data_IF_589100184002
#
_entry.id   IF_589100184002
#
_cell.length_a   1.000
_cell.length_b   1.000
_cell.length_c   1.000
_cell.angle_alpha   90.00
_cell.angle_beta   90.00
_cell.angle_gamma   90.00
#
_symmetry.space_group_name_H-M   'P 1'
#
loop_
_entity.id
_entity.type
_entity.pdbx_description
1 polymer ?
#
# COMPACT_ATOMS: atom_id res chain seq x y z
N UNK A 1 12.72 12.16 36.59
CA UNK A 1 13.58 11.70 35.35
C UNK A 1 12.36 11.98 34.30
N UNK A 2 12.14 12.39 33.55
CA UNK A 2 11.30 13.01 31.89
C UNK A 2 11.94 12.34 31.25
N UNK A 3 11.50 10.93 30.67
CA UNK A 3 11.92 10.82 29.25
C UNK A 3 11.67 11.69 28.01
N UNK A 4 12.53 12.15 27.57
CA UNK A 4 11.73 12.74 26.20
C UNK A 4 11.07 11.83 25.10
N UNK A 5 10.68 11.60 24.44
CA UNK A 5 10.18 11.32 23.25
C UNK A 5 10.89 11.90 22.17
N UNK A 6 11.44 10.46 21.69
CA UNK A 6 12.03 11.64 20.34
C UNK A 6 11.56 12.09 19.39
N UNK A 7 11.69 12.88 18.82
CA UNK A 7 11.31 14.43 18.01
C UNK A 7 11.41 13.56 16.77
N UNK A 8 10.22 13.78 15.97
CA UNK A 8 10.08 13.19 14.20
C UNK A 8 11.32 14.33 13.61
N UNK A 9 12.74 13.55 13.06
CA UNK A 9 13.35 13.99 12.25
C UNK A 9 12.69 15.28 11.48
N UNK A 10 13.21 16.47 11.22
CA UNK A 10 12.77 16.84 10.50
C UNK A 10 13.13 16.86 9.05
N UNK A 11 12.75 16.24 7.91
CA UNK A 11 13.35 16.28 7.11
C UNK A 11 13.70 17.75 5.51
N UNK A 12 15.18 17.70 6.03
CA UNK A 12 15.58 18.85 5.01
C UNK A 12 14.95 18.60 3.80
N UNK A 13 14.44 20.03 3.10
CA UNK A 13 13.57 19.54 1.74
C UNK A 13 14.94 20.29 0.82
N UNK A 14 15.51 19.11 0.30
CA UNK A 14 16.43 18.90 -0.90
C UNK A 14 16.45 20.15 -1.76
N UNK A 15 16.87 21.10 -1.99
CA UNK A 15 16.98 22.00 -2.86
C UNK A 15 16.53 21.49 -4.21
N UNK A 16 15.40 22.62 -4.97
CA UNK A 16 15.24 21.52 -6.33
C UNK A 16 16.27 22.08 -7.36
N UNK A 17 17.04 21.44 -7.57
CA UNK A 17 17.94 21.60 -9.12
C UNK A 17 17.00 20.24 -9.35
N UNK A 18 15.89 20.89 -10.46
CA UNK A 18 14.96 20.15 -11.48
C UNK A 18 15.72 19.03 -12.15
N UNK A 19 16.64 18.06 -11.61
CA UNK A 19 17.25 16.82 -12.14
C UNK A 19 16.23 15.89 -13.02
N UNK A 20 17.01 15.82 -13.93
CA UNK A 20 15.63 15.59 -15.04
C UNK A 20 15.14 13.68 -14.96
N UNK A 21 15.07 13.53 -13.80
CA UNK A 21 14.68 12.02 -13.36
C UNK A 21 13.61 11.56 -13.97
N UNK A 22 14.48 10.44 -14.63
CA UNK A 22 13.34 9.30 -15.25
C UNK A 22 13.03 8.12 -14.23
N UNK A 23 11.65 8.01 -14.14
CA UNK A 23 10.84 7.17 -13.13
C UNK A 23 9.48 6.92 -13.86
N UNK A 24 8.85 5.80 -13.02
CA UNK A 24 7.56 5.40 -13.57
C UNK A 24 6.93 4.55 -12.14
N UNK A 25 6.24 4.41 -11.99
CA UNK A 25 4.79 3.28 -11.43
C UNK A 25 4.93 2.11 -12.18
N UNK A 26 5.31 1.09 -11.26
CA UNK A 26 4.87 -0.28 -12.06
C UNK A 26 4.35 -1.36 -10.73
N UNK A 27 4.67 -2.32 -10.70
CA UNK A 27 4.44 -3.42 -9.82
C UNK A 27 5.24 -3.49 -8.44
N UNK A 28 6.81 -3.28 -8.97
CA UNK A 28 7.59 -3.16 -7.81
C UNK A 28 7.54 -1.88 -7.27
N UNK A 29 7.03 -0.91 -7.32
CA UNK A 29 7.22 0.38 -6.42
C UNK A 29 7.36 1.40 -7.63
N UNK A 30 7.98 2.43 -6.82
CA UNK A 30 8.37 3.71 -7.74
C UNK A 30 9.93 3.48 -8.22
N UNK A 31 9.35 2.92 -9.41
CA UNK A 31 11.09 2.94 -10.28
C UNK A 31 11.38 4.15 -11.19
N UNK A 32 13.11 4.18 -10.73
CA UNK A 32 13.88 4.95 -11.04
C UNK A 32 15.00 4.49 -11.69
N UNK A 33 15.59 5.05 -12.87
CA UNK A 33 16.32 4.72 -13.73
C UNK A 33 17.68 5.35 -13.16
N UNK A 34 18.71 4.39 -12.98
CA UNK A 34 20.05 4.49 -12.19
C UNK A 34 20.98 5.86 -12.91
N UNK A 35 21.03 5.98 -13.96
CA UNK A 35 21.35 6.75 -14.97
C UNK A 35 20.98 8.49 -14.78
N UNK A 36 19.80 8.49 -14.08
CA UNK A 36 19.25 9.73 -13.84
C UNK A 36 19.88 9.97 -12.23
N UNK A 37 20.09 9.13 -11.35
CA UNK A 37 20.91 9.45 -9.98
C UNK A 37 22.37 9.63 -10.45
N UNK A 38 22.93 10.49 -8.88
CA UNK A 38 24.78 9.86 -8.83
C UNK A 38 24.93 8.99 -8.18
N UNK A 39 26.35 8.92 -8.05
CA UNK A 39 26.50 7.43 -7.01
C UNK A 39 26.13 7.58 -5.40
N UNK A 40 26.18 8.75 -4.92
CA UNK A 40 25.87 9.56 -3.67
C UNK A 40 24.58 9.13 -3.92
N UNK A 41 24.02 10.01 -4.55
CA UNK A 41 21.87 9.81 -4.71
C UNK A 41 21.75 8.47 -4.60
N UNK A 42 22.40 7.47 -5.13
CA UNK A 42 22.00 5.71 -5.29
C UNK A 42 22.41 5.44 -3.59
N UNK A 43 23.34 5.78 -2.84
CA UNK A 43 24.21 5.09 -1.91
C UNK A 43 23.14 5.82 -0.66
N UNK A 44 22.71 6.74 -0.57
CA UNK A 44 21.78 7.78 0.12
C UNK A 44 20.53 7.09 0.28
N UNK A 45 20.08 6.69 -1.12
CA UNK A 45 18.70 5.88 -1.01
C UNK A 45 18.79 4.59 -0.43
N UNK A 46 19.79 3.73 -0.68
CA UNK A 46 20.12 2.53 -0.23
C UNK A 46 20.29 2.67 1.54
N UNK A 47 21.11 3.65 2.05
CA UNK A 47 21.28 4.06 3.47
C UNK A 47 19.88 4.04 4.22
N UNK A 48 19.27 5.00 3.78
CA UNK A 48 17.98 5.44 4.04
C UNK A 48 16.50 4.17 3.97
N UNK A 49 16.94 3.76 2.77
CA UNK A 49 15.62 2.40 2.46
C UNK A 49 16.30 1.26 3.55
N UNK A 50 17.41 1.22 3.73
CA UNK A 50 17.77 -0.47 4.74
C UNK A 50 17.18 -0.10 6.22
N UNK A 51 16.23 -0.39 6.47
CA UNK A 51 15.42 -0.60 7.86
C UNK A 51 15.82 -1.18 8.69
N UNK A 52 15.41 -1.27 10.31
CA UNK A 52 16.02 -2.58 11.31
C UNK A 52 14.49 -2.34 12.27
N UNK A 53 13.91 -2.58 12.76
CA UNK A 53 13.23 -2.94 14.08
C UNK A 53 14.13 -2.93 15.24
N UNK A 54 13.54 -2.25 16.12
CA UNK A 54 14.09 -1.54 17.47
C UNK A 54 13.25 -2.53 18.35
N UNK A 55 14.25 -3.32 19.10
CA UNK A 55 13.21 -3.94 20.11
C UNK A 55 13.93 -3.33 21.78
N UNK A 56 13.17 -2.69 22.31
CA UNK A 56 13.29 -1.88 23.37
C UNK A 56 14.27 -3.29 24.97
N UNK A 57 15.33 -3.19 25.64
CA UNK A 57 15.88 -3.87 26.33
C UNK A 57 16.22 -5.36 26.08
N UNK A 58 16.09 -5.65 24.27
CA UNK A 58 16.94 -6.48 23.98
C UNK A 58 18.53 -6.52 23.82
N UNK A 59 19.49 -7.11 24.33
CA UNK A 59 20.59 -7.12 23.92
C UNK A 59 20.83 -7.47 22.33
N UNK A 60 20.43 -8.25 21.54
CA UNK A 60 20.77 -8.70 20.05
C UNK A 60 19.11 -7.60 19.61
N UNK A 61 19.65 -7.20 18.95
CA UNK A 61 18.93 -6.26 17.62
C UNK A 61 18.41 -6.88 16.39
N UNK A 62 17.48 -7.00 15.62
CA UNK A 62 17.25 -7.34 13.94
C UNK A 62 18.31 -7.28 13.65
N UNK A 63 18.87 -7.83 12.43
CA UNK A 63 19.53 -7.02 11.30
C UNK A 63 18.84 -6.58 10.63
N UNK A 64 19.22 -5.17 10.10
CA UNK A 64 18.54 -4.13 9.21
C UNK A 64 18.45 -5.11 7.95
N UNK A 65 17.27 -4.82 7.23
CA UNK A 65 16.96 -5.06 5.77
C UNK A 65 16.37 -4.01 4.94
N UNK A 66 16.69 -4.66 3.61
CA UNK A 66 16.80 -3.33 2.29
C UNK A 66 14.79 -3.47 2.29
N UNK A 67 13.92 -2.20 2.42
CA UNK A 67 12.88 -1.92 1.39
C UNK A 67 12.61 -1.35 0.25
N UNK A 68 14.04 -1.44 -0.09
CA UNK A 68 14.06 -1.55 -1.65
C UNK A 68 14.23 -2.86 -2.36
N UNK A 69 14.04 -2.50 -3.87
CA UNK A 69 15.04 -3.56 -4.85
C UNK A 69 15.52 -2.59 -5.50
N UNK A 70 16.55 -3.34 -6.54
CA UNK A 70 16.78 -3.11 -7.14
C UNK A 70 17.67 -4.42 -8.44
N UNK A 71 17.45 -3.35 -10.08
CA UNK A 71 18.39 -4.09 -11.06
C UNK A 71 19.34 -3.99 -11.51
N UNK A 72 20.22 -3.89 -12.39
CA UNK A 72 21.48 -3.44 -13.15
C UNK A 72 21.10 -1.67 -13.34
N UNK A 73 19.92 -2.03 -13.78
CA UNK A 73 19.64 -0.34 -14.26
C UNK A 73 18.93 0.53 -13.94
N UNK A 74 18.12 -0.25 -12.73
CA UNK A 74 16.91 0.46 -11.95
C UNK A 74 16.75 0.48 -10.08
N UNK A 75 16.75 1.42 -9.50
CA UNK A 75 15.98 1.41 -8.26
C UNK A 75 14.69 1.27 -8.37
N UNK A 76 13.93 0.62 -7.38
CA UNK A 76 12.47 0.10 -7.11
C UNK A 76 12.37 0.47 -5.51
N UNK A 77 11.55 2.15 -5.52
CA UNK A 77 10.92 2.28 -3.43
C UNK A 77 10.05 2.05 -3.56
N UNK A 78 9.71 1.96 -2.45
CA UNK A 78 8.31 2.19 -2.08
C UNK A 78 7.36 3.41 -2.60
N UNK A 79 6.30 2.61 -3.42
CA UNK A 79 5.29 3.65 -3.99
C UNK A 79 5.38 5.41 -3.64
N UNK A 80 4.87 4.98 -2.00
CA UNK A 80 4.59 6.52 -1.45
C UNK A 80 6.08 7.12 -0.80
N UNK A 81 6.51 6.36 -0.55
CA UNK A 81 8.49 7.39 -0.74
C UNK A 81 8.37 8.25 -2.27
N UNK A 82 8.70 7.18 -2.79
CA UNK A 82 9.10 8.09 -4.33
C UNK A 82 7.98 8.79 -4.39
N UNK A 83 6.77 8.69 -4.33
CA UNK A 83 6.05 9.91 -5.19
C UNK A 83 5.73 11.01 -3.98
N UNK A 84 6.75 10.98 -2.64
CA UNK A 84 6.78 12.23 -2.12
C UNK A 84 7.98 12.87 -2.31
N UNK A 85 9.24 11.91 -2.33
CA UNK A 85 10.44 11.87 -2.95
C UNK A 85 10.97 13.02 -3.56
N UNK A 86 10.43 12.46 -4.68
CA UNK A 86 10.27 13.54 -5.88
C UNK A 86 8.72 14.43 -6.75
N UNK A 87 8.08 14.61 -5.41
CA UNK A 87 6.68 15.68 -5.66
C UNK A 87 7.11 16.92 -6.45
N UNK A 88 6.57 16.83 -7.65
CA UNK A 88 5.96 17.84 -8.70
C UNK A 88 7.09 16.44 -10.01
N UNK A 89 7.16 16.01 -9.68
CA UNK A 89 7.94 14.77 -11.09
C UNK A 89 6.30 14.81 -11.48
N UNK A 90 6.29 14.66 -12.73
CA UNK A 90 5.29 13.66 -13.43
C UNK A 90 5.57 12.14 -13.93
N UNK A 91 5.20 10.99 -13.25
CA UNK A 91 5.17 9.58 -13.34
C UNK A 91 4.40 8.65 -14.27
N UNK A 92 4.55 8.22 -15.66
CA UNK A 92 3.72 7.52 -15.78
C UNK A 92 3.30 6.23 -14.87
N UNK A 93 2.02 5.83 -15.06
CA UNK A 93 1.57 4.72 -14.50
C UNK A 93 1.51 3.99 -15.35
N UNK A 94 2.60 2.30 -15.12
CA UNK A 94 2.95 1.23 -15.91
C UNK A 94 1.43 0.26 -14.87
N UNK A 95 1.11 0.46 -13.57
CA UNK A 95 -0.11 -0.44 -13.07
C UNK A 95 -1.47 -1.01 -13.68
N UNK A 96 -1.36 -2.06 -13.86
CA UNK A 96 -2.65 -2.84 -14.40
C UNK A 96 -3.63 -1.97 -13.54
N UNK A 97 -4.86 -1.62 -14.45
CA UNK A 97 -6.03 -1.01 -13.44
C UNK A 97 -6.91 -1.76 -12.69
N UNK A 98 -6.83 -3.43 -12.77
CA UNK A 98 -7.13 -4.98 -12.51
C UNK A 98 -8.06 -5.23 -13.48
N UNK A 99 -8.54 -6.36 -13.00
CA UNK A 99 -10.26 -7.11 -13.45
C UNK A 99 -11.59 -6.58 -12.78
N UNK A 100 -12.06 -5.93 -13.85
CA UNK A 100 -13.09 -5.63 -13.16
C UNK A 100 -14.17 -6.77 -12.58
N UNK A 101 -15.15 -6.10 -11.38
CA UNK A 101 -15.95 -7.39 -11.02
C UNK A 101 -17.17 -6.58 -11.09
N UNK A 102 -18.46 -7.30 -11.06
CA UNK A 102 -20.03 -6.58 -11.06
C UNK A 102 -20.20 -7.54 -9.70
N UNK A 103 -20.31 -6.69 -8.71
CA UNK A 103 -20.76 -7.26 -7.15
C UNK A 103 -21.57 -6.32 -6.89
N UNK A 104 -22.77 -6.26 -5.99
CA UNK A 104 -23.67 -5.81 -5.08
C UNK A 104 -23.67 -6.32 -3.49
N UNK A 105 -23.27 -5.31 -2.87
CA UNK A 105 -23.29 -5.50 -1.34
C UNK A 105 -24.74 -5.85 -0.70
N UNK A 106 -24.83 -6.49 0.19
CA UNK A 106 -25.68 -6.49 1.01
C UNK A 106 -25.51 -6.77 2.23
N UNK A 107 -26.64 -5.49 2.38
CA UNK A 107 -26.29 -5.20 3.51
C UNK A 107 -26.49 -3.43 3.93
N UNK A 108 -26.27 -2.71 5.33
CA UNK A 108 -26.61 -1.63 5.74
C UNK A 108 -25.32 -1.14 6.44
N UNK A 109 -24.53 -0.13 5.84
CA UNK A 109 -23.63 0.78 6.48
C UNK A 109 -23.93 1.78 7.53
N UNK A 110 -23.57 1.96 8.90
CA UNK A 110 -23.83 2.45 10.29
C UNK A 110 -23.68 3.80 9.25
N UNK A 111 -24.46 5.18 9.63
CA UNK A 111 -24.00 6.55 9.83
C UNK A 111 -21.76 6.66 9.65
N UNK A 112 -21.33 6.33 11.02
CA UNK A 112 -20.15 6.23 10.78
C UNK A 112 -19.82 5.76 9.96
N UNK A 113 -19.85 4.34 9.37
CA UNK A 113 -18.98 3.44 8.95
C UNK A 113 -19.08 4.23 7.59
N UNK A 114 -20.48 4.82 6.74
CA UNK A 114 -20.62 5.76 6.26
C UNK A 114 -19.60 6.13 5.41
N UNK A 115 -19.19 7.46 6.49
CA UNK A 115 -18.39 8.19 6.44
C UNK A 115 -17.22 7.77 6.36
N UNK A 116 -16.89 6.97 6.84
CA UNK A 116 -15.42 6.25 6.68
C UNK A 116 -15.27 6.09 5.91
N UNK A 117 -15.98 4.95 4.93
CA UNK A 117 -15.83 4.14 3.42
C UNK A 117 -16.11 5.22 2.17
N UNK A 118 -17.05 6.35 2.62
CA UNK A 118 -16.32 7.71 1.32
C UNK A 118 -15.43 8.69 1.61
N UNK A 119 -14.12 8.69 2.71
CA UNK A 119 -13.42 9.16 2.65
C UNK A 119 -12.17 8.19 2.27
N UNK A 120 -12.19 7.03 2.56
CA UNK A 120 -11.35 6.32 2.09
C UNK A 120 -11.63 5.68 0.26
N UNK A 121 -12.73 5.99 -0.25
CA UNK A 121 -12.82 6.24 -1.42
C UNK A 121 -12.76 7.07 -1.70
N UNK A 122 -12.93 8.52 -1.31
CA UNK A 122 -12.00 9.36 -2.25
C UNK A 122 -10.45 9.66 -1.85
N UNK A 123 -9.76 9.39 -0.77
CA UNK A 123 -8.03 8.99 -0.90
C UNK A 123 -7.68 8.14 -2.10
N UNK A 124 -8.78 7.26 -1.83
CA UNK A 124 -8.25 5.96 -2.93
C UNK A 124 -8.57 6.26 -4.45
N UNK A 125 -9.59 6.89 -4.79
CA UNK A 125 -9.57 7.62 -6.15
C UNK A 125 -8.91 9.06 -6.66
N UNK A 126 -8.55 9.38 -5.54
CA UNK A 126 -7.64 11.23 -5.76
C UNK A 126 -6.52 11.16 -5.20
N UNK A 127 -5.90 10.49 -5.57
CA UNK A 127 -4.39 10.18 -5.24
C UNK A 127 -3.39 10.96 -6.23
N UNK A 128 -3.86 11.64 -6.96
CA UNK A 128 -3.24 12.38 -7.78
C UNK A 128 -1.80 13.29 -7.55
N UNK A 129 -1.09 12.70 -6.90
CA UNK A 129 0.20 12.89 -6.48
C UNK A 129 0.94 12.90 -8.17
N UNK A 130 1.15 13.73 -8.98
CA UNK A 130 1.65 13.50 -10.43
C UNK A 130 0.68 13.59 -11.32
N UNK A 131 -0.84 13.84 -11.66
CA UNK A 131 -1.54 13.62 -12.42
C UNK A 131 -2.07 12.71 -12.95
N UNK A 132 -1.53 11.56 -12.97
CA UNK A 132 -1.72 10.85 -13.31
C UNK A 132 -2.71 9.86 -11.98
N UNK A 133 -4.06 8.93 -12.72
CA UNK A 133 -5.05 8.38 -11.45
C UNK A 133 -4.19 7.07 -10.94
N UNK A 134 -3.33 7.74 -9.98
CA UNK A 134 -2.58 6.49 -9.47
C UNK A 134 -3.31 5.71 -8.15
N UNK A 135 -4.35 4.91 -8.48
CA UNK A 135 -4.98 4.34 -7.37
C UNK A 135 -4.22 4.65 -6.03
N UNK A 136 -5.09 5.06 -5.07
CA UNK A 136 -4.26 5.46 -3.85
C UNK A 136 -4.75 4.14 -3.10
N UNK A 137 -4.60 4.53 -1.58
CA UNK A 137 -4.55 3.50 -0.35
C UNK A 137 -4.87 4.08 0.49
N UNK A 138 -4.95 3.55 1.78
CA UNK A 138 -5.16 4.35 3.20
C UNK A 138 -5.14 3.54 4.31
N UNK A 139 -4.95 3.77 5.42
CA UNK A 139 -5.33 2.73 6.84
C UNK A 139 -6.84 3.34 6.86
N UNK A 140 -7.50 1.99 7.28
CA UNK A 140 -8.64 2.28 8.40
C UNK A 140 -8.46 2.08 9.51
N UNK A 141 -7.96 3.07 10.58
CA UNK A 141 -7.88 3.28 11.61
C UNK A 141 -9.39 2.85 12.54
N UNK A 142 -9.53 1.89 12.72
CA UNK A 142 -11.28 2.01 13.93
C UNK A 142 -11.34 1.01 14.78
N UNK A 143 -11.66 1.42 16.13
CA UNK A 143 -11.52 0.38 17.44
C UNK A 143 -12.04 -0.67 16.67
N UNK A 144 -11.85 -2.36 17.27
CA UNK A 144 -12.38 -3.63 17.19
C UNK A 144 -13.60 -3.72 17.75
N UNK A 145 -14.54 -4.56 16.49
CA UNK A 145 -15.90 -4.17 17.24
C UNK A 145 -16.80 -3.48 15.89
N UNK A 146 -15.98 -2.35 15.35
CA UNK A 146 -16.67 -1.32 14.74
C UNK A 146 -16.63 -1.75 13.40
N UNK A 147 -16.78 -2.75 12.65
CA UNK A 147 -17.09 -3.54 11.67
C UNK A 147 -16.25 -3.78 10.15
N UNK A 148 -14.98 -3.17 10.56
CA UNK A 148 -13.67 -3.01 9.64
C UNK A 148 -13.62 -3.86 8.35
N UNK A 149 -14.26 -5.07 8.78
CA UNK A 149 -14.63 -6.77 7.42
C UNK A 149 -15.33 -5.80 6.78
N UNK A 150 -16.63 -5.07 7.13
CA UNK A 150 -17.98 -5.05 6.72
C UNK A 150 -17.39 -3.34 5.83
N UNK A 151 -16.83 -2.65 6.30
CA UNK A 151 -17.08 -1.56 5.45
C UNK A 151 -15.70 -1.87 4.39
N UNK A 152 -14.56 -3.05 4.51
CA UNK A 152 -13.82 -3.22 3.11
C UNK A 152 -14.58 -3.60 2.40
N UNK A 153 -15.37 -4.87 2.76
CA UNK A 153 -15.97 -4.95 1.61
C UNK A 153 -17.16 -4.47 0.52
N UNK A 154 -17.55 -3.18 1.92
CA UNK A 154 -18.13 -2.17 0.81
C UNK A 154 -17.00 -1.89 0.18
N UNK A 155 -16.17 -1.08 0.68
CA UNK A 155 -14.89 -0.51 -0.37
C UNK A 155 -15.03 -1.33 -1.74
N UNK A 156 -14.86 -2.70 -1.83
CA UNK A 156 -14.25 -3.94 -2.75
C UNK A 156 -15.45 -3.74 -3.63
N UNK A 157 -16.94 -3.43 -3.35
CA UNK A 157 -17.83 -3.23 -4.33
C UNK A 157 -18.23 -2.11 -4.88
N UNK A 158 -17.56 -1.36 -4.25
CA UNK A 158 -17.50 0.10 -4.76
C UNK A 158 -16.17 0.47 -5.94
N UNK A 159 -14.95 -0.21 -5.52
CA UNK A 159 -14.04 0.26 -6.61
C UNK A 159 -14.44 -1.00 -8.16
N UNK A 160 -15.51 -1.75 -7.09
CA UNK A 160 -15.11 -3.24 -8.14
C UNK A 160 -14.13 -3.43 -9.37
N UNK A 161 -13.02 -3.77 -8.55
CA UNK A 161 -12.20 -4.54 -8.69
C UNK A 161 -11.60 -6.19 -8.62
N UNK A 162 -11.75 -6.72 -9.27
CA UNK A 162 -10.54 -8.36 -8.05
C UNK A 162 -9.79 -7.71 -6.81
N UNK A 163 -10.19 -8.31 -5.98
CA UNK A 163 -9.20 -8.25 -4.89
C UNK A 163 -8.40 -9.11 -3.79
N UNK A 164 -7.54 -9.19 -3.40
CA UNK A 164 -6.78 -9.93 -2.85
C UNK A 164 -6.85 -9.49 -1.42
N UNK A 165 -7.36 -10.24 -0.53
CA UNK A 165 -7.14 -10.26 0.79
C UNK A 165 -6.14 -10.60 1.42
N UNK A 166 -5.08 -10.50 2.45
CA UNK A 166 -3.82 -11.16 2.62
C UNK A 166 -3.66 -11.13 4.29
N UNK A 167 -3.94 -12.10 5.05
CA UNK A 167 -4.13 -12.32 6.41
C UNK A 167 -2.79 -13.25 6.62
N UNK A 168 -2.25 -13.43 8.18
CA UNK A 168 -1.35 -13.59 8.42
C UNK A 168 -2.17 -15.06 9.57
N UNK A 169 -3.19 -15.35 9.89
CA UNK A 169 -3.71 -16.65 10.43
C UNK A 169 -5.24 -17.16 9.79
N UNK A 170 -5.31 -18.54 9.74
CA UNK A 170 -5.94 -19.52 8.80
C UNK A 170 -7.57 -19.02 8.89
N UNK A 171 -7.38 -18.91 10.46
CA UNK A 171 -8.88 -18.30 11.07
C UNK A 171 -9.69 -17.26 10.50
N UNK A 172 -8.31 -16.38 10.33
CA UNK A 172 -9.20 -15.06 9.83
C UNK A 172 -9.19 -14.80 8.52
N UNK A 173 -8.43 -16.03 7.52
CA UNK A 173 -9.06 -16.64 6.04
C UNK A 173 -10.30 -17.33 6.33
N UNK A 174 -10.84 -17.71 6.90
CA UNK A 174 -12.16 -18.52 7.23
C UNK A 174 -13.50 -17.15 7.25
N UNK A 175 -12.74 -16.35 8.06
CA UNK A 175 -14.03 -15.20 8.57
C UNK A 175 -14.09 -14.70 7.80
N UNK A 176 -13.02 -14.14 6.37
CA UNK A 176 -13.04 -13.45 5.83
C UNK A 176 -14.34 -14.05 4.62
N UNK A 177 -14.20 -15.34 4.31
CA UNK A 177 -14.76 -16.06 3.54
C UNK A 177 -16.78 -15.93 3.76
N UNK A 178 -16.69 -16.55 4.90
CA UNK A 178 -18.03 -16.09 5.54
C UNK A 178 -18.18 -14.48 5.55
N UNK A 179 -17.87 -13.85 5.83
CA UNK A 179 -17.73 -12.45 5.18
C UNK A 179 -18.34 -12.24 3.85
N UNK A 180 -17.51 -12.60 3.25
CA UNK A 180 -17.76 -12.66 1.98
C UNK A 180 -18.77 -12.84 1.22
N UNK A 181 -19.42 -14.20 2.07
CA UNK A 181 -20.60 -14.80 1.54
C UNK A 181 -21.94 -14.58 2.28
N UNK A 182 -21.53 -14.10 3.04
CA UNK A 182 -22.77 -13.30 3.82
C UNK A 182 -22.86 -11.75 3.06
N UNK A 183 -22.20 -10.73 2.89
CA UNK A 183 -22.51 -9.17 2.15
C UNK A 183 -21.93 -9.31 0.44
N UNK A 184 -21.40 -10.34 -0.01
CA UNK A 184 -21.04 -10.04 -1.28
C UNK A 184 -21.47 -10.96 -2.31
N UNK A 185 -22.33 -11.74 -1.97
CA UNK A 185 -23.37 -13.36 -2.23
C UNK A 185 -23.17 -13.11 -3.83
N UNK A 186 -22.69 -13.73 -4.36
CA UNK A 186 -22.41 -14.45 -6.14
C UNK A 186 -20.67 -14.32 -5.96
N UNK A 187 -19.80 -13.88 -4.84
CA UNK A 187 -18.56 -13.72 -5.16
C UNK A 187 -17.77 -15.20 -5.16
N UNK A 188 -16.70 -15.23 -6.19
CA UNK A 188 -16.33 -16.41 -6.11
C UNK A 188 -14.87 -16.05 -5.57
N UNK A 189 -14.73 -16.84 -4.42
CA UNK A 189 -13.32 -17.03 -3.47
C UNK A 189 -12.48 -17.93 -3.63
N UNK A 190 -11.10 -17.46 -4.10
CA UNK A 190 -9.95 -18.49 -4.63
C UNK A 190 -9.12 -18.56 -2.76
N UNK A 191 -8.61 -19.37 -2.71
CA UNK A 191 -7.81 -19.45 -1.37
C UNK A 191 -6.37 -19.98 -1.45
N UNK A 192 -5.11 -18.89 -1.20
CA UNK A 192 -3.81 -19.58 -1.38
C UNK A 192 -3.00 -19.41 -0.16
N UNK A 193 -3.30 -20.96 0.27
CA UNK A 193 -2.38 -21.34 1.70
C UNK A 193 -1.72 -22.27 1.46
N UNK A 194 -0.50 -22.59 2.00
CA UNK A 194 0.60 -23.31 1.84
C UNK A 194 0.35 -23.21 0.10
N UNK A 195 0.42 -24.96 0.27
CA UNK A 195 0.09 -25.79 -1.05
C UNK A 195 -1.37 -25.56 -1.64
N UNK A 196 -1.70 -25.55 -1.04
CA UNK A 196 -3.07 -24.67 -1.68
C UNK A 196 -3.86 -23.79 -2.25
N UNK A 197 -3.44 -23.71 -3.69
CA UNK A 197 -3.49 -22.80 -5.01
C UNK A 197 -5.41 -23.10 -5.30
N UNK A 198 -6.04 -22.63 -5.02
CA UNK A 198 -7.13 -22.96 -5.50
C UNK A 198 -8.00 -21.36 -5.93
N UNK A 199 -7.36 -21.20 -7.53
CA UNK A 199 -7.83 -19.51 -7.93
C UNK A 199 -8.22 -19.60 -9.38
N UNK A 200 -8.16 -20.96 -9.67
CA UNK A 200 -8.88 -21.35 -10.91
C UNK A 200 -10.52 -21.04 -11.02
N UNK A 201 -10.70 -20.31 -11.52
CA UNK A 201 -12.42 -19.90 -11.78
C UNK A 201 -12.58 -18.61 -11.13
N UNK A 202 -12.19 -18.28 -10.54
CA UNK A 202 -12.31 -17.18 -9.32
C UNK A 202 -12.00 -15.66 -10.09
#
# INVERSE_FOLDING_TARGET
>A
MQEQEPQPQQRNPINPIIKKIKAYLGYQGYSIFKDTLTVEEQHALRKELTVGAYIPKSPIQPTPFPIYRESPLKLYVPRYFGLERWAGIQVESKISPGHAISLKFMGDLRDYQQVIVEKYLKAARNSGLGGAAIGGGGLLDVDPGKGKTVMALKIVECLATKTLVVVHKSFLSNQWKERIEQFLPGARVGIIQGQLIDTDNK
#
